data_IF_917677887546
#
_entry.id   IF_917677887546
#
_cell.length_a   1.000
_cell.length_b   1.000
_cell.length_c   1.000
_cell.angle_alpha   90.00
_cell.angle_beta   90.00
_cell.angle_gamma   90.00
#
_symmetry.space_group_name_H-M   'P 1'
#
loop_
_entity.id
_entity.type
_entity.pdbx_description
1 polymer ?
#
# COMPACT_ATOMS: atom_id res chain seq x y z
N UNK A 1 33.63 40.72 14.69
CA UNK A 1 32.68 40.50 13.46
C UNK A 1 32.36 38.80 14.18
N UNK A 2 33.40 37.79 14.20
CA UNK A 2 33.10 36.79 14.71
C UNK A 2 31.75 36.04 15.72
N UNK A 3 31.79 37.36 16.96
CA UNK A 3 30.99 37.38 17.61
C UNK A 3 29.60 37.73 17.48
N UNK A 4 29.43 38.93 16.66
CA UNK A 4 28.53 39.13 15.95
C UNK A 4 27.58 37.85 14.89
N UNK A 5 28.51 37.52 14.04
CA UNK A 5 27.95 36.30 13.34
C UNK A 5 27.68 34.76 14.06
N UNK A 6 28.06 34.31 15.30
CA UNK A 6 27.76 33.97 16.09
C UNK A 6 26.49 33.97 17.11
N UNK A 7 26.27 35.41 17.63
CA UNK A 7 24.85 35.96 17.96
C UNK A 7 23.61 35.61 16.76
N UNK A 8 23.88 35.93 15.40
CA UNK A 8 23.10 36.02 14.79
C UNK A 8 22.61 34.24 14.53
N UNK A 9 23.66 33.96 14.48
CA UNK A 9 23.46 32.09 14.24
C UNK A 9 22.41 31.46 15.23
N UNK A 10 23.28 31.69 16.73
CA UNK A 10 22.31 31.81 17.74
C UNK A 10 20.24 31.99 17.97
N UNK A 11 20.70 33.47 17.33
CA UNK A 11 19.35 34.17 17.37
C UNK A 11 17.96 33.42 16.12
N UNK A 12 18.89 32.39 15.08
CA UNK A 12 18.11 31.98 13.96
C UNK A 12 18.15 31.37 14.58
N UNK A 13 18.34 30.12 15.34
CA UNK A 13 18.11 28.47 15.72
C UNK A 13 17.14 28.67 16.78
N UNK A 14 17.14 30.08 17.77
CA UNK A 14 16.26 30.25 18.77
C UNK A 14 14.61 30.58 18.38
N UNK A 15 14.93 31.26 17.10
CA UNK A 15 14.18 32.11 15.94
C UNK A 15 13.12 30.87 15.52
N UNK A 16 13.89 29.53 15.02
CA UNK A 16 13.36 28.47 14.40
C UNK A 16 12.89 27.46 15.33
N UNK A 17 13.11 27.55 16.20
CA UNK A 17 12.77 26.83 17.53
C UNK A 17 11.59 27.09 18.08
N UNK A 18 11.29 28.70 18.37
CA UNK A 18 10.00 28.85 18.45
C UNK A 18 8.71 29.14 17.60
N UNK A 19 9.57 29.44 16.26
CA UNK A 19 8.76 29.14 15.09
C UNK A 19 7.89 27.85 14.85
N UNK A 20 8.65 26.93 15.23
CA UNK A 20 8.20 25.67 15.28
C UNK A 20 7.08 25.04 16.58
N UNK A 21 7.53 25.82 17.30
CA UNK A 21 6.36 25.87 18.68
C UNK A 21 5.10 26.76 18.29
N UNK A 22 5.30 27.57 17.73
CA UNK A 22 3.90 28.57 17.58
C UNK A 22 3.23 27.73 16.04
N UNK A 23 3.96 27.35 15.42
CA UNK A 23 3.08 26.15 14.28
C UNK A 23 2.12 24.88 14.87
N UNK A 24 3.14 24.15 15.77
CA UNK A 24 2.47 23.47 16.15
C UNK A 24 1.42 23.95 17.39
N UNK A 25 1.61 24.87 17.87
CA UNK A 25 0.14 25.77 18.77
C UNK A 25 -1.12 25.84 18.21
N UNK A 26 -0.79 26.68 16.79
CA UNK A 26 -1.59 27.05 16.05
C UNK A 26 -2.48 25.78 15.42
N UNK A 27 -1.57 24.88 15.16
CA UNK A 27 -2.04 23.47 14.40
C UNK A 27 -2.92 23.04 15.55
N UNK A 28 -2.76 22.50 16.78
CA UNK A 28 -3.01 22.24 18.04
C UNK A 28 -4.93 23.18 17.98
N UNK A 29 -5.08 24.46 18.35
CA UNK A 29 -5.72 25.30 18.26
C UNK A 29 -6.94 25.10 17.01
N UNK A 30 -6.21 24.73 15.66
CA UNK A 30 -7.32 24.78 14.59
C UNK A 30 -7.31 23.61 14.63
N UNK A 31 -6.91 22.06 15.09
CA UNK A 31 -7.97 20.53 15.34
C UNK A 31 -9.11 20.83 16.55
N UNK A 32 -8.77 21.96 17.60
CA UNK A 32 -9.66 21.61 18.93
C UNK A 32 -11.22 22.81 17.85
N UNK A 33 -10.66 23.44 17.47
CA UNK A 33 -12.07 24.38 16.31
C UNK A 33 -12.79 23.27 15.59
N UNK A 34 -11.88 22.55 14.71
CA UNK A 34 -12.17 21.43 13.71
C UNK A 34 -13.07 20.56 14.48
N UNK A 35 -12.95 19.86 15.61
CA UNK A 35 -13.59 18.87 16.62
C UNK A 35 -14.93 19.99 17.13
N UNK A 36 -14.96 21.28 17.52
CA UNK A 36 -15.95 21.87 17.50
C UNK A 36 -17.05 21.96 17.00
N UNK A 37 -16.34 23.11 15.58
CA UNK A 37 -17.34 23.26 14.59
C UNK A 37 -18.21 21.78 13.70
N UNK A 38 -17.33 20.57 13.57
CA UNK A 38 -17.44 19.43 12.91
C UNK A 38 -17.24 18.19 13.94
N UNK A 39 -18.31 17.91 15.01
CA UNK A 39 -17.94 16.57 16.07
C UNK A 39 -18.68 15.27 15.74
N UNK A 40 -19.55 15.41 14.74
CA UNK A 40 -20.04 14.17 14.09
C UNK A 40 -20.65 14.67 12.55
N UNK A 41 -21.02 13.54 11.85
CA UNK A 41 -21.66 13.65 10.72
C UNK A 41 -23.03 13.58 10.35
N UNK A 42 -23.24 14.04 11.35
CA UNK A 42 -25.29 14.18 11.62
C UNK A 42 -25.46 15.28 10.78
N UNK A 43 -26.56 15.34 10.35
CA UNK A 43 -27.00 16.45 9.38
C UNK A 43 -27.10 17.73 10.00
N UNK A 44 -27.49 17.74 11.57
CA UNK A 44 -27.44 18.93 12.32
C UNK A 44 -26.11 19.81 12.28
N UNK A 45 -25.13 18.52 12.66
CA UNK A 45 -23.89 19.33 12.69
C UNK A 45 -23.13 19.56 11.00
N UNK A 46 -23.19 18.62 10.17
CA UNK A 46 -23.34 19.17 9.01
C UNK A 46 -23.88 20.58 8.65
N UNK A 47 -25.10 20.75 8.78
CA UNK A 47 -26.01 22.20 8.50
C UNK A 47 -25.18 23.36 9.40
N UNK A 48 -25.01 22.77 10.83
CA UNK A 48 -24.19 23.90 11.21
C UNK A 48 -23.13 24.61 10.82
N UNK A 49 -22.37 23.33 10.78
CA UNK A 49 -20.79 23.59 10.27
C UNK A 49 -20.65 24.59 8.92
N UNK A 50 -21.58 24.31 8.17
CA UNK A 50 -21.60 24.88 6.91
C UNK A 50 -22.66 26.48 6.63
N UNK A 51 -23.56 26.17 7.63
CA UNK A 51 -23.83 27.76 7.65
C UNK A 51 -22.65 28.78 8.88
N UNK A 52 -22.02 28.36 9.82
CA UNK A 52 -21.00 28.95 10.48
C UNK A 52 -19.80 29.35 9.31
N UNK A 53 -19.09 28.36 8.75
CA UNK A 53 -18.26 28.62 7.90
C UNK A 53 -18.24 28.95 6.45
N UNK A 54 -19.17 28.60 5.80
CA UNK A 54 -19.65 28.51 4.28
C UNK A 54 -18.95 27.57 3.60
N UNK A 55 -18.59 26.43 3.71
CA UNK A 55 -17.39 25.74 3.54
C UNK A 55 -18.76 25.00 2.19
N UNK A 56 -18.11 24.92 0.84
CA UNK A 56 -18.74 24.65 -0.09
C UNK A 56 -18.78 22.91 0.42
N UNK A 57 -20.01 22.06 -0.32
CA UNK A 57 -19.95 20.42 -0.08
C UNK A 57 -19.90 19.88 1.67
N UNK A 58 -20.08 20.67 2.48
CA UNK A 58 -19.77 20.90 3.73
C UNK A 58 -22.02 20.19 4.28
N UNK A 59 -22.94 20.06 3.12
CA UNK A 59 -24.02 19.73 3.31
C UNK A 59 -24.94 18.52 3.77
N UNK A 60 -26.11 18.88 4.44
CA UNK A 60 -26.95 17.19 4.20
C UNK A 60 -26.60 16.12 3.18
N UNK A 61 -26.04 16.39 1.97
CA UNK A 61 -25.83 15.32 0.52
C UNK A 61 -24.71 14.53 1.41
N UNK A 62 -23.28 15.05 2.50
CA UNK A 62 -22.43 14.23 2.62
C UNK A 62 -22.97 13.26 3.57
N UNK A 63 -24.03 13.48 4.84
CA UNK A 63 -24.83 12.72 5.02
C UNK A 63 -25.20 11.32 4.37
N UNK A 64 -26.03 11.94 3.03
CA UNK A 64 -26.44 10.73 2.22
C UNK A 64 -25.74 10.36 1.51
N UNK A 65 -24.28 10.50 1.44
CA UNK A 65 -23.38 9.99 0.62
C UNK A 65 -22.89 8.67 1.95
N UNK A 66 -22.53 9.31 2.68
CA UNK A 66 -21.99 8.58 3.90
C UNK A 66 -23.21 6.81 4.46
N UNK A 67 -24.43 7.36 4.35
CA UNK A 67 -25.09 6.34 4.32
C UNK A 67 -25.40 5.59 3.09
N UNK A 68 -25.10 6.25 1.80
CA UNK A 68 -24.56 5.00 0.65
C UNK A 68 -23.96 4.27 0.23
N UNK A 69 -22.76 4.94 0.99
CA UNK A 69 -21.23 4.17 0.93
C UNK A 69 -21.39 2.81 2.03
N UNK A 70 -22.06 3.59 2.91
CA UNK A 70 -22.15 2.39 4.46
C UNK A 70 -23.09 1.13 3.73
N UNK A 71 -24.18 1.24 3.36
CA UNK A 71 -24.95 0.47 2.22
C UNK A 71 -24.18 -0.30 0.97
N UNK A 72 -23.31 0.42 0.48
CA UNK A 72 -22.68 -0.33 -0.39
C UNK A 72 -21.77 -1.36 -0.31
N UNK A 73 -21.20 -1.23 1.02
CA UNK A 73 -20.04 -1.79 1.73
C UNK A 73 -21.04 -2.82 2.07
N UNK A 74 -21.77 -2.55 2.87
CA UNK A 74 -23.07 -3.46 3.47
C UNK A 74 -23.63 -5.01 2.63
N UNK A 75 -23.82 -4.18 1.02
CA UNK A 75 -24.62 -5.38 0.12
C UNK A 75 -23.59 -5.79 -0.42
N UNK A 76 -22.31 -5.55 -0.57
CA UNK A 76 -20.91 -6.25 -0.94
C UNK A 76 -20.17 -7.61 0.21
N UNK A 77 -20.69 -6.74 1.14
CA UNK A 77 -20.56 -7.65 1.78
C UNK A 77 -21.23 -8.79 2.16
N UNK A 78 -22.53 -8.68 2.16
CA UNK A 78 -23.90 -9.79 2.12
C UNK A 78 -23.74 -10.71 0.88
N UNK A 79 -23.34 -10.18 -0.12
CA UNK A 79 -22.71 -10.57 -1.63
C UNK A 79 -21.79 -11.77 -1.38
N UNK A 80 -20.50 -11.03 -0.73
CA UNK A 80 -19.57 -11.80 -0.45
C UNK A 80 -19.76 -13.08 0.25
N UNK A 81 -20.29 -12.77 1.30
CA UNK A 81 -20.75 -13.94 2.50
C UNK A 81 -22.00 -15.37 1.91
N UNK A 82 -22.79 -14.72 0.85
CA UNK A 82 -23.82 -15.50 -0.34
C UNK A 82 -22.58 -16.53 -0.94
N UNK A 83 -21.39 -15.97 -1.14
CA UNK A 83 -20.65 -16.68 -2.11
C UNK A 83 -20.55 -18.43 -2.01
N UNK A 84 -20.66 -19.34 -2.22
CA UNK A 84 -20.37 -20.43 -1.98
C UNK A 84 -19.43 -21.03 -1.59
N UNK A 85 -18.40 -20.16 -2.56
CA UNK A 85 -16.64 -20.62 -2.35
C UNK A 85 -16.53 -20.04 -0.83
N UNK A 86 -17.17 -19.03 -0.62
CA UNK A 86 -16.63 -18.09 0.76
C UNK A 86 -17.75 -18.99 2.18
N UNK A 87 -18.64 -19.59 1.84
CA UNK A 87 -19.09 -20.87 2.99
C UNK A 87 -18.49 -21.86 3.16
N UNK A 88 -17.64 -21.96 1.85
CA UNK A 88 -17.02 -23.38 2.28
C UNK A 88 -15.21 -23.17 2.64
N UNK A 89 -15.07 -22.41 2.59
CA UNK A 89 -13.93 -21.73 2.82
C UNK A 89 -13.15 -22.48 4.23
N UNK A 90 -14.02 -22.76 5.37
CA UNK A 90 -13.66 -23.40 6.34
C UNK A 90 -12.89 -24.95 5.95
N UNK A 91 -13.50 -25.49 5.48
CA UNK A 91 -13.45 -26.97 4.82
C UNK A 91 -12.85 -27.40 3.69
N UNK A 92 -12.69 -25.99 2.68
CA UNK A 92 -12.06 -25.63 1.43
C UNK A 92 -10.37 -25.34 1.83
N UNK A 93 -9.85 -24.85 3.07
CA UNK A 93 -8.49 -24.04 3.50
C UNK A 93 -8.24 -23.88 4.67
N UNK A 94 -8.72 -25.62 5.53
CA UNK A 94 -8.49 -25.52 7.16
C UNK A 94 -6.96 -26.14 7.26
N UNK A 95 -6.01 -25.95 7.61
CA UNK A 95 -4.43 -25.39 7.94
C UNK A 95 -4.40 -27.19 8.15
N UNK A 96 -5.16 -27.97 8.89
CA UNK A 96 -4.94 -29.50 8.88
C UNK A 96 -5.70 -30.44 8.08
N UNK A 97 -6.94 -30.05 7.92
CA UNK A 97 -7.81 -31.27 7.32
C UNK A 97 -8.04 -30.28 6.08
N UNK A 98 -7.62 -29.39 5.28
CA UNK A 98 -8.37 -28.41 4.26
C UNK A 98 -8.81 -29.96 2.96
N UNK A 99 -9.77 -29.52 2.20
CA UNK A 99 -9.67 -30.89 1.12
C UNK A 99 -8.86 -30.51 -0.29
N UNK A 100 -8.49 -29.09 0.03
CA UNK A 100 -7.63 -28.34 -1.42
C UNK A 100 -6.27 -28.95 -1.04
N UNK A 101 -5.81 -28.06 0.32
CA UNK A 101 -4.35 -28.56 1.29
C UNK A 101 -3.85 -30.31 0.94
N UNK A 102 -4.91 -30.79 1.29
CA UNK A 102 -4.85 -32.72 1.40
C UNK A 102 -4.80 -32.60 -0.45
N UNK A 103 -5.56 -32.38 -1.14
CA UNK A 103 -5.62 -32.92 -2.50
C UNK A 103 -4.26 -32.22 -3.38
N UNK A 104 -3.66 -31.40 -3.12
CA UNK A 104 -2.58 -30.87 -3.58
C UNK A 104 -1.39 -31.42 -3.10
N UNK A 105 -1.09 -31.77 -1.79
CA UNK A 105 0.13 -32.89 -1.27
C UNK A 105 -0.03 -34.01 -1.90
N UNK A 106 -1.35 -34.93 -2.25
CA UNK A 106 -1.39 -36.32 -3.14
C UNK A 106 -0.59 -35.82 -4.65
N UNK A 107 -1.50 -34.62 -5.35
CA UNK A 107 -0.82 -34.62 -6.47
C UNK A 107 0.39 -34.00 -6.59
N UNK A 108 0.99 -33.44 -5.27
CA UNK A 108 2.51 -33.52 -5.33
C UNK A 108 3.01 -34.63 -5.25
N UNK A 109 2.73 -35.59 -4.48
CA UNK A 109 3.60 -36.70 -4.01
C UNK A 109 3.45 -37.69 -5.31
N UNK A 110 2.79 -37.69 -6.08
CA UNK A 110 2.67 -38.43 -7.55
C UNK A 110 3.14 -37.84 -8.47
N UNK A 111 3.53 -36.55 -8.16
CA UNK A 111 4.16 -35.45 -9.24
C UNK A 111 5.62 -36.19 -9.06
N UNK A 112 5.93 -36.26 -7.90
CA UNK A 112 7.49 -36.13 -7.27
C UNK A 112 7.90 -37.66 -7.45
N UNK A 113 6.90 -38.55 -7.57
CA UNK A 113 7.03 -40.17 -7.88
C UNK A 113 7.40 -40.21 -9.38
N UNK A 114 7.11 -39.56 -10.16
CA UNK A 114 7.31 -39.15 -11.54
C UNK A 114 8.64 -38.40 -12.27
N UNK A 115 9.53 -38.13 -11.20
CA UNK A 115 10.54 -37.74 -11.67
C UNK A 115 11.76 -38.18 -11.70
N UNK A 116 11.81 -39.19 -10.83
CA UNK A 116 13.22 -40.14 -11.05
C UNK A 116 13.21 -40.48 -12.39
N UNK A 117 12.34 -41.12 -12.57
CA UNK A 117 12.05 -41.94 -14.47
C UNK A 117 12.35 -40.48 -15.43
N UNK A 118 11.48 -39.89 -15.16
CA UNK A 118 11.69 -38.72 -16.31
C UNK A 118 13.16 -38.32 -16.51
N UNK A 119 13.85 -37.74 -14.98
CA UNK A 119 15.42 -37.39 -14.86
C UNK A 119 16.52 -38.15 -15.48
N UNK A 120 15.95 -39.83 -15.00
CA UNK A 120 17.25 -40.73 -15.62
C UNK A 120 16.85 -40.94 -17.53
N UNK A 121 15.93 -40.93 -17.50
CA UNK A 121 15.48 -40.44 -19.46
C UNK A 121 16.08 -39.73 -19.89
N UNK A 122 15.58 -38.34 -19.63
CA UNK A 122 15.92 -36.66 -19.92
C UNK A 122 16.89 -36.51 -19.90
N UNK A 123 17.74 -36.87 -19.67
CA UNK A 123 19.25 -36.13 -18.67
C UNK A 123 20.13 -37.19 -20.14
N UNK A 124 19.70 -37.92 -20.61
CA UNK A 124 20.28 -38.15 -21.91
C UNK A 124 20.22 -37.53 -23.14
N UNK A 125 21.52 -36.70 -24.02
CA UNK A 125 21.25 -35.28 -24.92
C UNK A 125 20.38 -36.28 -26.74
N UNK A 126 20.41 -37.71 -26.28
CA UNK A 126 19.57 -38.07 -27.54
C UNK A 126 18.06 -38.71 -27.55
N UNK A 127 17.41 -38.97 -26.05
CA UNK A 127 16.27 -38.87 -25.78
C UNK A 127 15.05 -38.47 -25.91
N UNK A 128 15.28 -37.43 -26.58
CA UNK A 128 14.03 -37.01 -27.17
C UNK A 128 13.64 -37.41 -28.82
N UNK A 129 15.24 -36.74 -29.30
CA UNK A 129 15.29 -37.33 -30.98
C UNK A 129 15.10 -38.66 -30.87
N UNK A 130 14.80 -39.85 -30.02
CA UNK A 130 14.49 -40.94 -30.45
C UNK A 130 13.76 -40.95 -30.07
N UNK A 131 12.39 -40.64 -29.21
CA UNK A 131 11.33 -40.38 -29.23
C UNK A 131 10.56 -39.72 -30.49
N UNK A 132 11.25 -38.76 -31.20
CA UNK A 132 10.83 -38.14 -31.88
C UNK A 132 10.67 -39.28 -33.61
N UNK A 133 12.18 -40.05 -33.74
CA UNK A 133 12.21 -40.57 -35.07
C UNK A 133 11.46 -41.96 -34.87
N UNK A 134 10.73 -42.26 -33.44
CA UNK A 134 10.04 -43.37 -33.18
C UNK A 134 10.84 -44.54 -32.95
N UNK A 135 11.70 -44.44 -33.03
CA UNK A 135 13.03 -45.80 -32.28
C UNK A 135 12.03 -46.74 -31.39
N UNK A 136 12.38 -47.60 -32.06
CA UNK A 136 11.65 -49.02 -31.08
C UNK A 136 10.06 -48.83 -31.10
N UNK A 137 10.03 -48.45 -32.72
CA UNK A 137 8.25 -48.81 -32.89
C UNK A 137 8.70 -49.25 -34.40
N UNK A 138 7.32 -49.51 -34.48
CA UNK A 138 6.92 -50.06 -36.27
C UNK A 138 7.34 -48.61 -37.04
N UNK A 139 7.25 -47.42 -36.44
CA UNK A 139 6.94 -45.83 -37.07
C UNK A 139 8.63 -45.64 -37.70
N UNK A 140 9.34 -46.26 -37.06
CA UNK A 140 11.28 -46.19 -37.48
C UNK A 140 11.95 -46.31 -38.50
N UNK A 141 11.87 -44.92 -39.62
CA UNK A 141 11.98 -45.45 -40.88
C UNK A 141 13.36 -45.18 -41.36
N UNK A 142 14.52 -45.16 -40.03
CA UNK A 142 15.79 -45.07 -40.18
C UNK A 142 16.28 -46.44 -40.76
N UNK A 143 16.76 -46.64 -41.99
CA UNK A 143 17.46 -48.26 -42.47
C UNK A 143 18.93 -48.85 -41.73
N UNK A 144 19.34 -50.21 -41.26
CA UNK A 144 20.32 -50.24 -40.86
C UNK A 144 21.84 -49.92 -41.20
N UNK A 145 21.70 -49.65 -42.21
CA UNK A 145 22.90 -48.87 -43.38
C UNK A 145 23.35 -47.65 -43.21
N UNK A 146 22.86 -46.97 -42.41
CA UNK A 146 22.63 -45.32 -42.09
C UNK A 146 23.64 -45.46 -41.12
N UNK A 147 24.42 -44.26 -40.70
CA UNK A 147 25.02 -44.30 -39.81
C UNK A 147 23.83 -43.46 -38.38
N UNK A 148 23.32 -43.06 -38.81
CA UNK A 148 22.20 -42.63 -37.63
C UNK A 148 21.44 -44.03 -36.43
N UNK A 149 21.41 -44.53 -37.34
CA UNK A 149 21.06 -45.92 -37.16
C UNK A 149 21.89 -46.67 -35.54
N UNK A 150 22.50 -46.69 -36.25
CA UNK A 150 24.23 -47.12 -35.15
C UNK A 150 24.20 -45.95 -33.91
N UNK A 151 23.93 -44.91 -34.50
CA UNK A 151 24.38 -43.99 -33.09
C UNK A 151 22.81 -43.88 -32.67
N UNK A 152 21.71 -43.93 -32.84
CA UNK A 152 20.50 -44.18 -32.07
C UNK A 152 20.12 -45.51 -31.60
N UNK A 153 20.68 -46.56 -32.19
CA UNK A 153 21.43 -47.85 -30.92
C UNK A 153 21.96 -47.79 -29.87
N UNK A 154 23.42 -47.12 -30.19
CA UNK A 154 24.06 -46.68 -29.19
C UNK A 154 23.44 -45.86 -27.90
N UNK A 155 23.05 -44.68 -28.88
CA UNK A 155 22.57 -44.37 -27.57
C UNK A 155 20.93 -44.93 -26.84
N UNK A 156 20.00 -45.83 -27.39
CA UNK A 156 19.14 -46.28 -26.78
C UNK A 156 19.72 -47.46 -25.84
N UNK A 157 20.60 -47.91 -26.17
CA UNK A 157 21.40 -49.04 -24.87
C UNK A 157 22.00 -48.13 -23.77
N UNK A 158 22.52 -47.09 -23.96
CA UNK A 158 22.99 -46.41 -22.71
C UNK A 158 22.09 -45.64 -22.23
N UNK A 159 20.58 -45.63 -22.46
CA UNK A 159 19.29 -45.17 -21.77
C UNK A 159 19.11 -46.77 -20.83
N UNK A 160 18.96 -47.60 -21.39
CA UNK A 160 18.28 -48.72 -21.11
C UNK A 160 19.34 -49.63 -20.04
N UNK A 161 20.58 -49.01 -19.70
CA UNK A 161 21.66 -49.58 -18.82
C UNK A 161 21.12 -48.41 -17.60
N UNK A 162 21.03 -47.04 -18.10
CA UNK A 162 20.54 -46.23 -17.30
C UNK A 162 19.19 -46.81 -16.37
N UNK A 163 18.23 -47.15 -17.05
CA UNK A 163 16.66 -47.19 -16.74
C UNK A 163 16.54 -48.47 -16.07
N UNK A 164 17.35 -49.70 -15.83
CA UNK A 164 17.45 -50.50 -15.06
C UNK A 164 17.50 -51.78 -15.88
N UNK A 165 17.49 -51.64 -17.51
CA UNK A 165 17.87 -52.89 -18.30
C UNK A 165 16.61 -52.92 -18.96
N UNK A 166 15.92 -52.43 -18.67
CA UNK A 166 14.41 -52.55 -19.74
C UNK A 166 14.54 -52.39 -21.33
N UNK A 167 13.86 -52.75 -22.07
CA UNK A 167 13.78 -52.49 -23.03
C UNK A 167 13.31 -50.82 -23.83
N UNK A 168 14.46 -50.22 -24.88
CA UNK A 168 13.86 -48.88 -24.98
C UNK A 168 12.53 -48.54 -25.29
N UNK A 169 11.66 -49.55 -26.20
CA UNK A 169 10.20 -49.62 -26.23
C UNK A 169 9.18 -49.67 -24.80
N UNK A 170 9.97 -49.94 -24.45
CA UNK A 170 8.86 -50.16 -23.15
C UNK A 170 9.46 -48.86 -21.93
N UNK A 171 10.40 -48.59 -22.02
CA UNK A 171 10.78 -47.05 -21.68
C UNK A 171 10.49 -46.12 -22.19
N UNK A 172 10.14 -45.82 -23.58
CA UNK A 172 9.37 -44.92 -24.15
C UNK A 172 7.90 -44.99 -23.98
N UNK A 173 7.58 -46.06 -23.97
CA UNK A 173 6.11 -46.09 -23.56
C UNK A 173 5.92 -45.74 -21.87
N UNK A 174 6.51 -45.77 -20.98
CA UNK A 174 6.67 -45.29 -19.53
C UNK A 174 6.81 -43.90 -19.64
N UNK A 175 7.25 -43.46 -20.53
CA UNK A 175 8.39 -41.69 -20.01
C UNK A 175 7.25 -41.05 -21.19
N UNK A 176 6.52 -41.44 -22.00
CA UNK A 176 5.08 -40.61 -22.72
C UNK A 176 4.81 -40.90 -22.16
N UNK A 177 3.78 -41.63 -21.07
CA UNK A 177 2.83 -41.76 -20.17
C UNK A 177 2.78 -40.88 -18.90
N UNK A 178 4.22 -41.25 -18.61
CA UNK A 178 4.80 -40.12 -17.56
C UNK A 178 4.48 -38.48 -17.92
N UNK A 179 5.12 -38.54 -18.85
CA UNK A 179 5.15 -36.83 -19.45
C UNK A 179 3.72 -36.82 -19.49
N UNK A 180 2.66 -37.24 -20.55
CA UNK A 180 1.50 -36.64 -20.13
C UNK A 180 0.85 -37.13 -18.94
N UNK A 181 1.23 -37.67 -18.16
CA UNK A 181 0.59 -37.37 -16.61
C UNK A 181 1.11 -36.56 -15.88
N UNK A 182 2.37 -36.30 -16.12
CA UNK A 182 3.14 -35.10 -15.23
C UNK A 182 2.30 -33.55 -15.86
N UNK A 183 2.36 -32.90 -17.09
CA UNK A 183 1.18 -32.24 -17.68
C UNK A 183 0.18 -31.99 -16.74
N UNK A 184 -0.85 -33.10 -17.25
CA UNK A 184 -2.19 -33.15 -16.34
C UNK A 184 -2.30 -32.75 -15.48
N UNK A 185 -0.85 -33.28 -13.94
CA UNK A 185 -0.80 -33.48 -12.28
C UNK A 185 -0.80 -31.78 -12.56
N UNK A 186 0.55 -31.32 -13.56
CA UNK A 186 0.81 -29.88 -13.11
C UNK A 186 -0.57 -28.66 -13.17
N UNK A 187 -0.92 -28.76 -14.46
CA UNK A 187 -2.27 -28.49 -14.73
C UNK A 187 -3.31 -28.28 -13.49
N UNK A 188 -3.32 -29.73 -13.14
CA UNK A 188 -4.29 -29.65 -11.93
C UNK A 188 -3.82 -29.05 -10.69
N UNK A 189 -2.60 -29.07 -10.14
CA UNK A 189 -1.64 -28.71 -9.06
C UNK A 189 -2.13 -26.94 -9.45
N UNK A 190 -2.01 -26.33 -10.77
CA UNK A 190 -2.47 -24.91 -10.70
C UNK A 190 -3.62 -24.45 -10.72
N UNK A 191 -4.69 -25.00 -11.26
CA UNK A 191 -5.96 -24.97 -11.24
C UNK A 191 -6.58 -25.08 -9.53
N UNK A 192 -5.92 -26.20 -8.50
CA UNK A 192 -6.39 -25.60 -7.10
C UNK A 192 -5.54 -24.85 -6.74
N UNK A 193 -4.41 -24.29 -6.41
CA UNK A 193 -3.83 -23.40 -6.30
C UNK A 193 -4.13 -22.06 -6.29
N UNK A 194 -4.76 -21.97 -7.52
CA UNK A 194 -5.49 -20.70 -8.20
C UNK A 194 -6.83 -20.66 -7.38
N UNK A 195 -7.86 -22.02 -7.41
CA UNK A 195 -8.99 -22.07 -6.05
C UNK A 195 -8.73 -21.63 -5.00
N UNK A 196 -7.57 -22.27 -4.67
CA UNK A 196 -7.31 -21.61 -3.11
C UNK A 196 -6.41 -19.83 -2.63
N UNK A 197 -5.99 -19.43 -3.77
CA UNK A 197 -5.98 -18.23 -3.99
C UNK A 197 -6.96 -17.49 -3.58
N UNK A 198 -8.19 -17.61 -4.30
CA UNK A 198 -9.27 -17.12 -4.38
C UNK A 198 -10.60 -17.15 -3.44
N UNK A 199 -10.03 -18.10 -2.51
CA UNK A 199 -10.95 -18.44 -1.39
C UNK A 199 -10.26 -17.40 -0.26
N UNK A 200 -8.84 -17.21 0.02
CA UNK A 200 -7.75 -16.10 0.85
C UNK A 200 -8.31 -14.74 0.17
N UNK A 201 -8.56 -14.83 -0.89
CA UNK A 201 -8.59 -13.78 -1.37
C UNK A 201 -10.38 -12.77 -1.08
N UNK A 202 -11.08 -13.59 -1.33
CA UNK A 202 -12.42 -13.35 -0.38
C UNK A 202 -12.33 -13.17 0.68
N UNK A 203 -11.67 -13.72 1.72
CA UNK A 203 -11.45 -13.58 3.05
C UNK A 203 -11.04 -12.31 3.69
N UNK A 204 -9.57 -12.23 2.50
CA UNK A 204 -8.91 -10.41 2.90
C UNK A 204 -10.06 -9.62 2.61
N UNK A 205 -10.92 -10.03 1.11
CA UNK A 205 -12.04 -8.96 1.26
C UNK A 205 -12.83 -8.03 1.89
N UNK A 206 -13.51 -9.55 2.72
CA UNK A 206 -14.18 -9.75 3.99
C UNK A 206 -13.18 -8.68 5.10
N UNK A 207 -12.37 -9.07 5.66
CA UNK A 207 -11.72 -7.91 6.21
C UNK A 207 -11.64 -6.88 6.17
N UNK A 208 -11.04 -6.62 5.07
CA UNK A 208 -11.34 -4.94 4.18
C UNK A 208 -12.64 -4.25 4.91
N UNK A 209 -13.15 -4.84 4.57
CA UNK A 209 -14.54 -4.24 4.17
C UNK A 209 -15.31 -4.04 5.78
N UNK A 210 -15.49 -5.37 6.41
CA UNK A 210 -15.41 -5.28 8.07
C UNK A 210 -14.90 -4.57 8.41
N UNK A 211 -13.39 -3.76 8.07
CA UNK A 211 -12.55 -3.23 9.15
C UNK A 211 -13.13 -0.95 8.29
N UNK A 212 -12.90 -1.18 7.03
CA UNK A 212 -13.71 0.55 6.50
C UNK A 212 -14.93 0.56 7.23
N UNK A 213 -16.64 -0.48 7.20
CA UNK A 213 -18.04 -0.29 7.68
C UNK A 213 -17.33 0.03 9.30
N UNK A 214 -16.75 -0.51 10.30
CA UNK A 214 -16.38 -0.15 11.66
C UNK A 214 -15.34 1.43 11.48
N UNK A 215 -14.71 1.65 10.81
CA UNK A 215 -14.23 2.79 10.65
C UNK A 215 -14.73 3.70 9.67
N UNK A 216 -15.77 3.87 8.68
CA UNK A 216 -16.04 4.65 7.95
C UNK A 216 -16.62 5.86 8.19
N UNK A 217 -17.11 6.32 9.25
CA UNK A 217 -17.62 7.31 10.01
C UNK A 217 -16.41 7.95 10.00
N UNK A 218 -15.27 7.23 10.89
CA UNK A 218 -14.18 8.17 11.54
C UNK A 218 -13.61 8.50 10.04
N UNK A 219 -12.94 7.68 8.70
CA UNK A 219 -12.90 8.28 7.85
C UNK A 219 -13.28 9.52 7.16
N UNK A 220 -14.61 9.10 7.46
CA UNK A 220 -15.24 10.38 6.25
C UNK A 220 -15.40 11.74 7.31
N UNK A 221 -15.11 11.52 8.21
CA UNK A 221 -15.12 12.69 9.61
C UNK A 221 -13.82 12.92 9.45
N UNK A 222 -12.99 12.32 9.16
CA UNK A 222 -11.73 13.26 9.19
C UNK A 222 -11.15 14.30 8.07
N UNK A 223 -11.99 13.28 7.04
CA UNK A 223 -12.21 13.63 5.50
C UNK A 223 -13.19 15.07 5.49
N UNK A 224 -14.06 14.87 6.23
CA UNK A 224 -15.02 16.22 5.70
C UNK A 224 -13.65 17.51 6.98
N UNK A 225 -13.70 17.36 8.34
CA UNK A 225 -12.36 18.01 8.77
C UNK A 225 -11.33 18.22 8.25
N UNK A 226 -11.23 17.90 6.98
CA UNK A 226 -9.80 18.19 6.38
C UNK A 226 -10.16 19.35 5.43
N UNK A 227 -11.63 18.90 4.30
CA UNK A 227 -11.91 19.66 3.53
C UNK A 227 -12.30 21.07 4.74
N UNK A 228 -12.20 20.79 5.69
CA UNK A 228 -13.08 22.37 6.57
C UNK A 228 -11.50 23.07 6.98
N UNK A 229 -10.60 22.55 7.04
CA UNK A 229 -9.30 23.04 7.41
C UNK A 229 -8.77 23.41 6.66
N UNK A 230 -8.94 22.94 5.08
CA UNK A 230 -8.51 23.60 4.15
C UNK A 230 -9.37 25.06 3.64
N UNK A 231 -10.21 25.17 3.83
CA UNK A 231 -11.21 26.28 3.85
C UNK A 231 -10.95 27.62 4.84
N UNK A 232 -10.75 26.71 6.07
CA UNK A 232 -10.40 27.87 7.27
C UNK A 232 -9.20 28.23 6.73
N UNK A 233 -8.23 27.44 6.26
CA UNK A 233 -6.78 28.52 6.07
C UNK A 233 -6.55 28.87 4.81
N UNK A 234 -7.79 28.97 3.89
CA UNK A 234 -7.54 29.53 2.29
C UNK A 234 -7.77 31.54 2.99
N UNK A 235 -8.97 31.25 3.66
CA UNK A 235 -9.57 32.77 3.91
C UNK A 235 -9.97 32.76 5.45
N UNK A 236 -8.88 33.10 6.77
CA UNK A 236 -9.13 32.76 7.99
C UNK A 236 -9.48 34.50 8.64
N UNK A 237 -9.81 35.10 7.72
CA UNK A 237 -10.42 36.61 8.24
C UNK A 237 -11.38 36.78 8.14
N UNK A 238 -12.12 35.85 7.08
CA UNK A 238 -13.63 36.21 6.70
C UNK A 238 -14.00 34.99 7.11
N UNK A 239 -13.50 33.82 7.98
CA UNK A 239 -14.19 33.11 8.42
C UNK A 239 -14.33 33.29 10.03
N UNK A 240 -12.86 33.90 10.24
CA UNK A 240 -13.16 34.56 12.18
C UNK A 240 -14.08 35.57 12.25
N UNK A 241 -14.48 36.41 11.35
CA UNK A 241 -15.59 37.28 11.37
C UNK A 241 -17.09 36.77 11.42
N UNK A 242 -17.26 35.46 10.66
CA UNK A 242 -18.27 34.40 11.02
C UNK A 242 -18.97 33.90 12.41
N UNK A 243 -17.48 33.49 12.52
CA UNK A 243 -17.36 32.86 13.64
C UNK A 243 -17.38 33.79 15.09
N UNK A 244 -17.29 35.18 14.88
CA UNK A 244 -17.44 35.82 16.36
C UNK A 244 -18.52 35.60 16.84
N UNK A 245 -17.69 35.47 18.42
CA UNK A 245 -18.51 34.72 19.27
C UNK A 245 -18.15 33.21 19.66
N UNK A 246 -17.30 32.36 18.97
CA UNK A 246 -16.48 31.41 19.05
C UNK A 246 -15.47 31.53 19.86
N UNK A 247 -14.77 31.70 20.89
CA UNK A 247 -13.90 31.30 21.67
C UNK A 247 -12.31 30.59 21.02
N UNK A 248 -12.90 29.29 20.53
CA UNK A 248 -11.96 28.22 19.46
C UNK A 248 -11.54 29.00 18.51
N UNK A 249 -12.39 29.91 17.83
CA UNK A 249 -12.03 30.88 16.91
C UNK A 249 -10.85 31.64 16.85
N UNK A 250 -11.12 32.25 18.00
CA UNK A 250 -10.49 33.85 18.44
C UNK A 250 -8.81 33.12 18.91
N UNK A 251 -9.20 32.08 19.42
CA UNK A 251 -7.64 31.54 20.31
C UNK A 251 -7.07 30.92 18.85
N UNK A 252 -7.54 30.06 17.93
CA UNK A 252 -7.27 30.03 16.86
C UNK A 252 -6.26 31.09 15.56
N UNK A 253 -7.34 32.27 15.56
CA UNK A 253 -6.89 32.91 14.97
C UNK A 253 -5.76 34.45 15.59
N UNK A 254 -5.83 34.13 17.01
CA UNK A 254 -4.46 35.27 17.42
C UNK A 254 -3.51 34.27 17.46
N UNK A 255 -3.63 32.63 17.72
CA UNK A 255 -2.23 32.33 16.98
C UNK A 255 -1.74 32.33 16.02
N UNK A 256 -2.69 32.07 14.44
CA UNK A 256 -2.06 32.07 13.36
C UNK A 256 -1.89 33.57 13.03
N UNK A 257 -1.83 34.48 13.90
CA UNK A 257 -1.39 36.23 14.18
C UNK A 257 -0.11 36.30 14.24
N UNK A 258 -0.07 35.55 15.72
CA UNK A 258 1.22 35.35 16.20
C UNK A 258 2.47 34.90 15.81
N UNK A 259 2.10 33.59 14.85
CA UNK A 259 2.77 32.48 13.49
C UNK A 259 3.14 33.48 12.56
N UNK A 260 2.19 34.59 12.06
CA UNK A 260 2.72 35.22 11.12
C UNK A 260 3.42 36.39 11.30
N UNK A 261 3.28 37.08 12.32
CA UNK A 261 4.10 38.30 12.71
C UNK A 261 5.72 37.61 13.31
N UNK A 262 5.40 36.59 13.93
CA UNK A 262 6.99 35.89 14.28
C UNK A 262 7.72 35.66 12.89
N UNK A 263 7.08 35.30 11.88
CA UNK A 263 7.66 35.07 10.67
C UNK A 263 8.08 36.15 9.91
N UNK A 264 7.84 37.40 10.26
CA UNK A 264 7.78 39.01 9.86
C UNK A 264 9.02 39.27 10.08
N UNK A 265 9.06 39.03 11.90
CA UNK A 265 10.53 39.31 12.24
C UNK A 265 11.61 38.98 12.24
N UNK A 266 11.55 37.60 11.48
CA UNK A 266 12.81 36.50 10.78
C UNK A 266 12.95 37.55 9.40
N UNK A 267 11.98 37.55 8.52
CA UNK A 267 12.03 38.27 7.35
C UNK A 267 12.81 39.77 7.19
N UNK A 268 12.20 40.57 8.40
CA UNK A 268 12.64 41.92 8.55
C UNK A 268 13.47 42.19 8.83
N UNK A 269 13.99 41.26 9.49
CA UNK A 269 15.44 41.67 10.34
C UNK A 269 16.51 41.00 10.57
N UNK A 270 16.15 39.26 10.96
CA UNK A 270 17.25 38.13 10.99
C UNK A 270 17.66 37.61 9.49
N UNK A 271 16.99 38.16 8.41
CA UNK A 271 17.52 38.07 7.16
C UNK A 271 18.82 38.83 6.48
N UNK A 272 17.82 40.07 6.58
CA UNK A 272 18.59 41.41 6.12
C UNK A 272 19.85 41.66 7.42
N UNK A 273 20.04 41.35 8.68
CA UNK A 273 21.30 41.19 9.42
C UNK A 273 22.03 40.25 9.38
N UNK A 274 21.59 39.24 8.84
CA UNK A 274 22.74 38.00 8.11
C UNK A 274 23.48 38.52 7.03
N UNK A 275 22.84 39.10 6.09
CA UNK A 275 23.21 39.97 4.66
C UNK A 275 23.86 41.02 4.80
N UNK A 276 23.37 41.99 5.64
CA UNK A 276 24.14 43.09 6.44
C UNK A 276 25.63 42.90 6.89
N UNK A 277 25.67 41.53 7.19
CA UNK A 277 26.79 41.32 8.15
C UNK A 277 28.18 41.24 7.45
N UNK A 278 27.71 41.16 6.07
CA UNK A 278 28.76 40.69 5.04
C UNK A 278 29.60 42.39 4.46
N UNK A 279 28.65 42.94 4.14
CA UNK A 279 28.52 44.24 3.99
C UNK A 279 28.68 45.94 4.97
N UNK A 280 28.21 46.01 6.28
CA UNK A 280 28.14 46.53 7.32
C UNK A 280 27.55 46.22 8.53
N UNK A 281 28.48 46.02 9.48
CA UNK A 281 28.74 45.14 10.54
C UNK A 281 27.88 46.20 11.76
N UNK A 282 27.48 47.34 11.39
CA UNK A 282 26.77 48.79 12.43
C UNK A 282 25.44 48.35 12.10
N UNK A 283 24.99 48.00 10.48
CA UNK A 283 23.40 48.15 10.73
C UNK A 283 23.17 46.68 10.64
N UNK A 284 24.14 45.57 10.83
CA UNK A 284 23.83 44.24 11.44
C UNK A 284 23.70 44.39 12.54
N UNK A 285 24.14 45.26 13.10
CA UNK A 285 23.89 45.00 14.82
C UNK A 285 22.59 45.56 15.24
N UNK A 286 22.38 46.72 14.52
CA UNK A 286 21.02 47.45 14.82
C UNK A 286 19.98 46.89 14.30
N UNK A 287 20.00 46.11 12.99
CA UNK A 287 19.16 45.16 12.88
C UNK A 287 18.56 44.06 13.70
N UNK A 288 19.88 43.49 14.40
CA UNK A 288 19.94 42.49 15.69
C UNK A 288 19.06 43.13 17.30
N UNK A 289 19.26 44.15 17.31
CA UNK A 289 19.30 44.84 18.25
C UNK A 289 17.30 45.61 17.99
N UNK A 290 17.02 45.76 17.04
CA UNK A 290 15.75 45.93 16.99
C UNK A 290 14.82 44.38 16.98
N UNK A 291 15.18 43.38 16.46
CA UNK A 291 15.02 41.96 16.70
C UNK A 291 14.84 41.68 18.05
N UNK A 292 15.39 42.28 18.67
CA UNK A 292 15.32 41.91 20.37
C UNK A 292 14.47 42.38 20.80
N UNK A 293 14.23 44.01 20.62
CA UNK A 293 13.18 44.98 21.16
C UNK A 293 11.75 44.02 20.35
N UNK A 294 11.74 44.01 19.20
CA UNK A 294 10.62 43.80 18.51
C UNK A 294 10.01 41.83 19.23
N UNK A 295 10.55 41.29 19.36
CA UNK A 295 10.54 40.03 19.83
C UNK A 295 9.75 39.91 21.22
N UNK A 296 10.16 40.96 22.51
CA UNK A 296 9.79 41.31 23.19
C UNK A 296 8.68 41.52 23.47
N UNK A 297 8.15 41.78 22.04
CA UNK A 297 6.51 42.68 22.23
C UNK A 297 5.81 41.69 21.83
N UNK A 298 6.64 40.28 20.71
CA UNK A 298 5.71 39.69 20.46
C UNK A 298 5.45 38.24 20.96
N UNK A 299 6.27 37.87 21.84
CA UNK A 299 6.27 37.25 23.14
C UNK A 299 5.10 37.04 23.93
N UNK A 300 4.98 36.04 24.17
CA UNK A 300 3.35 35.47 25.22
C UNK A 300 3.97 36.37 26.65
N UNK A 301 3.34 37.03 27.09
CA UNK A 301 3.40 37.40 29.06
C UNK A 301 2.71 35.88 29.53
#
# INVERSE_FOLDING_TARGET
MDDLKARIQRLSSEHRRRQAEYERLCDEALQALLMTLLPDLSTQALSRAAQLTGTPGLGPELAEDVHRERQECRLELEALEADPMFQQRERLLCPDSGEIGATLSRLEDHREALKPLLESCLSHPRFLKLLESGYGTPGYQKGFWRLCYHLDRKAASEIESRCGGKEFAEIRREVVAAMEASEILEQRIRELRDRASRVEDLEKRRKRLVKRLARLQEILLNTARWRLRRHLENDPGAVCERLAGHSAATDWYLRLELVTEHSRLKTDYLMPASEALEEDASRALALVQLYDEMERTVGPE
#
